data_IF_227506666847
#
_entry.id   IF_227506666847
#
_cell.length_a   1.000
_cell.length_b   1.000
_cell.length_c   1.000
_cell.angle_alpha   90.00
_cell.angle_beta   90.00
_cell.angle_gamma   90.00
#
_symmetry.space_group_name_H-M   'P 1'
#
loop_
_entity.id
_entity.type
_entity.pdbx_description
1 polymer ?
#
# COMPACT_ATOMS: atom_id res chain seq x y z
N UNK A 1 -6.42 29.09 12.04
CA UNK A 1 -5.37 28.87 12.75
C UNK A 1 -4.33 27.86 11.98
N UNK A 2 -3.83 27.71 10.92
CA UNK A 2 -3.32 26.84 10.19
C UNK A 2 -2.59 25.99 10.97
N UNK A 3 -2.58 24.75 11.51
CA UNK A 3 -1.85 23.77 12.23
C UNK A 3 -0.65 23.23 11.33
N UNK A 4 0.66 23.92 11.58
CA UNK A 4 1.30 23.31 10.98
C UNK A 4 2.38 22.26 11.44
N UNK A 5 2.68 21.27 11.43
CA UNK A 5 3.30 20.31 11.69
C UNK A 5 4.97 20.87 11.65
N UNK A 6 5.63 20.82 12.88
CA UNK A 6 7.01 21.67 12.53
C UNK A 6 8.13 20.59 11.60
N UNK A 7 8.55 20.83 10.94
CA UNK A 7 9.70 20.29 10.26
C UNK A 7 10.66 19.28 11.35
N UNK A 8 11.26 19.70 11.98
CA UNK A 8 11.87 18.64 12.69
C UNK A 8 11.12 17.76 13.73
N UNK A 9 10.04 17.90 13.69
CA UNK A 9 9.19 16.64 14.04
C UNK A 9 8.93 15.24 13.24
N UNK A 10 9.03 15.86 12.09
CA UNK A 10 8.58 15.27 11.04
C UNK A 10 10.22 14.71 11.04
N UNK A 11 11.60 14.94 10.52
CA UNK A 11 12.72 14.81 10.82
C UNK A 11 12.83 13.65 11.74
N UNK A 12 12.49 14.32 12.83
CA UNK A 12 12.66 13.10 14.29
C UNK A 12 11.79 12.17 13.87
N UNK A 13 10.62 12.03 13.44
CA UNK A 13 9.57 10.81 13.29
C UNK A 13 10.56 9.41 12.05
N UNK A 14 10.86 10.34 11.22
CA UNK A 14 11.03 9.89 9.96
C UNK A 14 12.84 9.10 10.60
N UNK A 15 13.40 9.39 10.88
CA UNK A 15 14.97 9.30 11.50
C UNK A 15 14.07 7.49 12.89
N UNK A 16 13.15 8.42 13.76
CA UNK A 16 12.97 7.20 14.90
C UNK A 16 12.77 6.05 13.89
N UNK A 17 12.21 6.18 12.86
CA UNK A 17 11.37 4.69 12.46
C UNK A 17 12.58 4.01 11.87
N UNK A 18 12.75 4.75 10.98
CA UNK A 18 14.35 4.11 10.66
C UNK A 18 15.38 3.05 11.29
N UNK A 19 15.49 4.00 12.08
CA UNK A 19 16.35 3.83 13.49
C UNK A 19 15.84 2.27 13.86
N UNK A 20 14.26 2.33 14.19
CA UNK A 20 13.76 1.29 15.31
C UNK A 20 13.72 0.07 13.78
N UNK A 21 13.56 0.27 12.67
CA UNK A 21 13.00 -0.54 11.77
C UNK A 21 14.40 -1.20 10.88
N UNK A 22 15.64 -0.64 11.62
CA UNK A 22 16.49 -1.11 10.79
C UNK A 22 17.53 -2.44 12.49
N UNK A 23 16.99 -1.82 13.78
CA UNK A 23 17.17 -2.33 14.76
C UNK A 23 16.24 -3.51 15.02
N UNK A 24 14.90 -3.55 14.52
CA UNK A 24 14.40 -4.84 14.90
C UNK A 24 15.05 -5.71 13.42
N UNK A 25 14.83 -5.32 12.61
CA UNK A 25 15.13 -5.85 11.29
C UNK A 25 16.89 -6.89 11.38
N UNK A 26 17.28 -5.92 12.37
CA UNK A 26 18.83 -6.17 12.91
C UNK A 26 18.91 -7.71 13.61
N UNK A 27 17.49 -7.48 14.10
CA UNK A 27 17.63 -8.38 15.41
C UNK A 27 16.57 -10.41 14.72
N UNK A 28 16.28 -9.74 13.40
CA UNK A 28 15.27 -10.77 13.04
C UNK A 28 13.74 -10.47 13.78
N UNK A 29 13.48 -9.67 14.58
CA UNK A 29 12.47 -9.03 14.94
C UNK A 29 11.08 -8.48 14.46
N UNK A 30 9.70 -8.68 14.13
CA UNK A 30 8.43 -8.98 13.48
C UNK A 30 8.66 -6.66 13.22
N UNK A 31 8.49 -6.06 11.99
CA UNK A 31 8.45 -4.84 11.54
C UNK A 31 6.95 -4.18 12.22
N UNK A 32 6.07 -5.70 12.75
CA UNK A 32 4.50 -4.93 12.78
C UNK A 32 4.51 -6.02 14.30
N UNK A 33 2.96 -5.18 14.13
CA UNK A 33 2.53 -5.78 15.48
C UNK A 33 1.13 -6.17 15.49
N UNK A 34 0.39 -7.28 15.98
CA UNK A 34 -1.03 -7.58 15.44
C UNK A 34 -1.53 -7.23 17.14
N UNK A 35 -2.60 -6.06 17.25
CA UNK A 35 -2.84 -5.99 18.09
C UNK A 35 -5.12 -6.05 18.06
N UNK A 36 -5.54 -7.31 18.94
CA UNK A 36 -6.69 -7.25 18.62
C UNK A 36 -7.61 -7.55 17.05
N UNK A 37 -6.18 -8.64 16.57
CA UNK A 37 -6.92 -8.67 15.27
C UNK A 37 -6.40 -8.01 14.14
N UNK A 38 -6.07 -6.79 14.41
CA UNK A 38 -5.49 -5.41 13.52
C UNK A 38 -4.31 -5.54 13.19
N UNK A 39 -3.72 -5.60 12.10
CA UNK A 39 -2.26 -5.21 11.97
C UNK A 39 -1.63 -4.16 11.99
N UNK A 40 -0.23 -4.05 12.88
CA UNK A 40 0.15 -2.25 12.80
C UNK A 40 1.60 -2.27 12.80
N UNK A 41 2.08 -1.80 11.02
CA UNK A 41 3.46 -1.83 10.51
C UNK A 41 4.17 -0.40 11.09
N UNK A 42 5.40 -0.80 11.71
CA UNK A 42 5.70 0.25 12.25
C UNK A 42 5.72 1.57 11.48
N UNK A 43 5.91 1.79 10.33
CA UNK A 43 6.23 3.04 9.05
C UNK A 43 4.66 3.28 8.95
N UNK A 44 4.24 3.06 9.48
CA UNK A 44 2.64 3.42 9.10
C UNK A 44 1.71 4.15 10.63
N UNK A 45 2.28 3.76 11.20
CA UNK A 45 1.83 3.71 12.94
C UNK A 45 2.61 4.59 13.84
N UNK A 46 3.85 4.32 13.77
CA UNK A 46 4.96 5.34 14.62
C UNK A 46 4.74 6.64 14.24
N UNK A 47 5.02 7.66 13.09
CA UNK A 47 5.37 8.61 12.64
C UNK A 47 3.30 9.04 13.16
N UNK A 48 2.36 8.25 12.97
CA UNK A 48 0.75 9.44 13.36
C UNK A 48 1.56 10.01 14.73
N UNK A 49 1.88 8.47 15.76
CA UNK A 49 1.84 8.70 17.35
C UNK A 49 2.73 9.96 17.54
N UNK A 50 4.25 10.31 16.60
CA UNK A 50 4.92 11.20 17.47
C UNK A 50 5.03 12.82 16.70
N UNK A 51 3.78 12.87 15.39
CA UNK A 51 3.47 14.15 15.00
C UNK A 51 1.57 14.29 15.85
N UNK A 52 0.78 13.65 15.96
CA UNK A 52 -0.41 13.77 16.73
C UNK A 52 -0.66 14.70 17.68
N UNK A 53 -1.48 15.74 17.90
CA UNK A 53 -1.38 16.25 18.97
C UNK A 53 -3.39 16.63 18.93
N UNK A 54 -3.90 16.61 20.46
CA UNK A 54 -5.02 16.44 20.82
C UNK A 54 -6.24 17.45 20.02
N UNK A 55 -5.22 18.61 19.46
CA UNK A 55 -5.76 19.68 18.37
C UNK A 55 -5.98 18.77 16.84
N UNK A 56 -6.05 18.04 16.38
CA UNK A 56 -5.63 17.92 15.27
C UNK A 56 -7.19 16.74 15.24
N UNK A 57 -7.97 16.16 16.77
CA UNK A 57 -9.16 15.32 16.68
C UNK A 57 -9.86 15.90 15.81
N UNK A 58 -10.05 17.38 15.77
CA UNK A 58 -11.48 17.94 14.71
C UNK A 58 -11.06 17.95 13.29
N UNK A 59 -9.81 17.22 12.59
CA UNK A 59 -10.01 17.39 11.75
C UNK A 59 -9.68 15.76 11.30
N UNK A 60 -9.56 14.76 12.50
CA UNK A 60 -10.36 13.62 12.19
C UNK A 60 -12.01 13.34 11.77
N UNK A 61 -12.39 14.27 12.58
CA UNK A 61 -14.33 14.21 12.33
C UNK A 61 -14.44 14.63 10.43
N UNK A 62 -13.44 15.32 10.19
CA UNK A 62 -13.64 15.97 8.57
C UNK A 62 -12.78 14.63 7.56
N UNK A 63 -12.24 14.18 8.03
CA UNK A 63 -11.67 12.85 7.53
C UNK A 63 -12.45 12.54 7.11
N UNK A 64 -13.21 11.80 8.69
CA UNK A 64 -14.42 10.35 8.20
C UNK A 64 -15.30 10.84 8.01
N UNK A 65 -16.24 12.14 8.13
CA UNK A 65 -17.10 12.89 7.77
C UNK A 65 -18.02 12.39 6.18
N UNK A 66 -17.00 12.42 5.55
CA UNK A 66 -17.40 11.80 4.02
C UNK A 66 -17.57 11.08 3.50
N UNK A 67 -18.02 9.85 3.60
CA UNK A 67 -17.89 8.74 2.93
C UNK A 67 -18.39 8.47 1.52
N UNK A 68 -17.85 8.22 0.77
CA UNK A 68 -18.30 8.73 -0.89
C UNK A 68 -18.50 7.22 -1.79
N UNK A 69 -20.19 6.76 -0.77
CA UNK A 69 -20.60 6.03 -1.15
C UNK A 69 -20.72 5.40 -2.65
N UNK A 70 -20.90 6.61 -3.45
CA UNK A 70 -21.37 6.61 -5.14
C UNK A 70 -20.79 6.97 -5.92
N UNK A 71 -19.34 7.18 -5.17
CA UNK A 71 -18.21 7.64 -6.24
C UNK A 71 -16.79 6.58 -5.77
N UNK A 72 -17.04 5.63 -4.73
CA UNK A 72 -16.60 4.17 -4.46
C UNK A 72 -16.63 3.44 -5.42
N UNK A 73 -18.21 3.31 -5.96
CA UNK A 73 -17.87 1.89 -6.31
C UNK A 73 -17.89 2.08 -8.22
N UNK A 74 -17.83 3.31 -8.76
CA UNK A 74 -17.39 3.44 -9.95
C UNK A 74 -15.41 3.55 -10.12
N UNK A 75 -15.36 4.10 -9.24
CA UNK A 75 -13.65 3.92 -8.98
C UNK A 75 -12.85 2.76 -8.58
N UNK A 76 -13.84 1.53 -8.01
CA UNK A 76 -13.43 0.26 -7.24
C UNK A 76 -13.82 -0.43 -8.53
N UNK A 77 -15.03 -0.27 -9.60
CA UNK A 77 -15.47 -1.09 -10.69
C UNK A 77 -14.73 -1.10 -11.73
N UNK A 78 -13.75 0.24 -11.87
CA UNK A 78 -12.74 0.38 -12.84
C UNK A 78 -11.35 0.04 -12.48
N UNK A 79 -10.94 -0.11 -11.42
CA UNK A 79 -9.69 -0.23 -10.69
C UNK A 79 -9.82 -2.19 -10.84
N UNK A 80 -10.83 -2.45 -10.32
CA UNK A 80 -11.23 -4.13 -10.42
C UNK A 80 -11.22 -4.56 -11.71
N UNK A 81 -11.52 -3.65 -12.66
CA UNK A 81 -12.10 -4.15 -13.87
C UNK A 81 -10.48 -3.93 -14.80
N UNK A 82 -9.81 -3.25 -14.21
CA UNK A 82 -8.01 -3.03 -14.88
C UNK A 82 -7.46 -4.31 -14.44
N UNK A 83 -7.38 -4.26 -12.97
CA UNK A 83 -6.89 -5.95 -12.80
C UNK A 83 -7.22 -6.78 -13.39
N UNK A 84 -8.61 -7.12 -13.66
CA UNK A 84 -8.92 -8.38 -14.06
C UNK A 84 -8.35 -8.17 -15.46
N UNK A 85 -8.30 -7.38 -16.30
CA UNK A 85 -8.12 -6.84 -17.79
C UNK A 85 -6.56 -7.15 -17.86
N UNK A 86 -5.51 -7.14 -17.25
CA UNK A 86 -4.77 -7.26 -16.81
C UNK A 86 -4.38 -8.73 -17.00
N UNK A 87 -4.67 -9.53 -15.59
CA UNK A 87 -4.49 -10.80 -15.83
C UNK A 87 -4.84 -11.34 -16.96
N UNK A 88 -6.22 -11.03 -17.58
CA UNK A 88 -6.26 -11.67 -18.97
C UNK A 88 -5.71 -11.44 -20.27
N UNK A 89 -5.11 -10.16 -20.59
CA UNK A 89 -3.64 -10.24 -21.41
C UNK A 89 -2.81 -10.76 -20.85
N UNK A 90 -2.44 -10.83 -19.73
CA UNK A 90 -1.17 -11.78 -19.49
C UNK A 90 -1.57 -13.08 -19.69
N UNK A 91 -3.00 -13.59 -19.22
CA UNK A 91 -3.23 -14.96 -19.58
C UNK A 91 -3.49 -15.65 -20.74
N UNK A 92 -3.65 -14.32 -21.57
CA UNK A 92 -4.25 -14.42 -22.94
C UNK A 92 -2.64 -14.57 -24.09
N UNK A 93 -1.53 -13.96 -23.62
CA UNK A 93 -0.61 -13.93 -24.44
C UNK A 93 0.43 -15.29 -24.15
N UNK A 94 -0.39 -16.08 -23.39
CA UNK A 94 0.64 -17.29 -23.26
C UNK A 94 1.40 -17.37 -22.40
N UNK A 95 1.99 -16.15 -21.46
CA UNK A 95 2.91 -16.20 -20.60
C UNK A 95 2.08 -16.10 -19.02
N UNK A 96 1.31 -16.77 -18.84
CA UNK A 96 0.89 -17.01 -17.28
C UNK A 96 0.28 -18.28 -18.15
N UNK A 97 -0.02 -19.64 -17.26
CA UNK A 97 -0.51 -20.36 -16.60
C UNK A 97 -1.30 -20.31 -15.86
N UNK A 98 -2.33 -20.75 -15.70
CA UNK A 98 -3.14 -21.10 -14.21
C UNK A 98 -2.09 -21.67 -13.52
N UNK A 99 -1.63 -21.57 -12.11
CA UNK A 99 -0.93 -22.39 -11.26
C UNK A 99 -1.74 -23.35 -10.72
N UNK A 100 -1.51 -24.18 -10.14
CA UNK A 100 -2.38 -25.48 -9.20
C UNK A 100 -1.32 -25.24 -7.81
N UNK A 101 -1.89 -23.86 -7.26
CA UNK A 101 -1.03 -23.52 -6.15
C UNK A 101 -1.40 -24.85 -5.21
N UNK A 102 -0.43 -25.39 -4.04
CA UNK A 102 -0.79 -26.72 -3.19
C UNK A 102 -2.39 -26.05 -2.16
N UNK A 103 -2.57 -24.63 -2.12
CA UNK A 103 -3.42 -24.34 -1.41
C UNK A 103 -4.74 -23.87 -2.48
N UNK A 104 -4.80 -23.92 -3.76
CA UNK A 104 -5.55 -23.51 -4.53
C UNK A 104 -6.75 -23.18 -4.04
N UNK A 105 -6.92 -24.29 -3.34
CA UNK A 105 -9.02 -24.32 -3.19
C UNK A 105 -8.56 -23.94 -1.69
N UNK A 106 -8.21 -23.99 -0.62
CA UNK A 106 -7.80 -23.75 0.71
C UNK A 106 -7.42 -22.03 1.39
N UNK A 107 -6.70 -21.68 0.26
CA UNK A 107 -6.37 -20.29 0.56
C UNK A 107 -6.50 -19.36 -0.43
N UNK A 108 -6.25 -19.67 -2.03
CA UNK A 108 -6.57 -18.82 -2.87
C UNK A 108 -7.82 -18.42 -2.84
N UNK A 109 -9.03 -19.66 -2.85
CA UNK A 109 -10.55 -19.26 -2.93
C UNK A 109 -10.97 -18.85 -1.72
N UNK A 110 -10.44 -19.06 -0.70
CA UNK A 110 -10.78 -18.59 0.50
C UNK A 110 -10.02 -17.00 0.59
N UNK A 111 -8.72 -16.99 0.31
CA UNK A 111 -8.32 -15.59 0.68
C UNK A 111 -9.48 -14.38 -0.42
N UNK A 112 -10.17 -15.09 -1.35
CA UNK A 112 -10.94 -14.13 -2.42
C UNK A 112 -12.37 -13.69 -1.31
N UNK A 113 -12.60 -14.90 -0.98
CA UNK A 113 -13.96 -14.77 0.19
C UNK A 113 -13.24 -13.69 1.48
N UNK A 114 -11.98 -14.20 1.79
CA UNK A 114 -11.98 -13.32 2.92
C UNK A 114 -11.57 -12.04 2.68
N UNK A 115 -11.22 -11.39 1.56
CA UNK A 115 -10.82 -10.05 1.28
C UNK A 115 -11.30 -8.95 2.34
N UNK A 116 -12.42 -8.88 2.69
CA UNK A 116 -13.38 -8.33 3.73
C UNK A 116 -12.60 -7.90 5.21
N UNK A 117 -12.00 -9.25 5.33
CA UNK A 117 -11.55 -9.16 6.66
C UNK A 117 -10.48 -8.78 6.50
N UNK A 118 -9.15 -8.89 5.47
CA UNK A 118 -7.92 -8.80 5.44
C UNK A 118 -7.79 -7.06 5.47
N UNK A 119 -8.44 -7.20 4.49
CA UNK A 119 -9.04 -5.24 4.14
C UNK A 119 -9.57 -4.63 5.81
N UNK A 120 -10.22 -5.58 6.54
CA UNK A 120 -10.42 -4.45 8.07
C UNK A 120 -8.75 -4.69 8.80
N UNK A 121 -8.69 -6.02 8.50
CA UNK A 121 -7.58 -5.76 9.68
C UNK A 121 -6.07 -5.18 9.45
N UNK A 122 -5.75 -4.78 8.37
CA UNK A 122 -5.01 -3.83 7.59
C UNK A 122 -5.73 -2.68 7.90
N UNK A 123 -7.15 -2.19 7.87
CA UNK A 123 -7.65 -0.71 7.93
C UNK A 123 -6.51 -0.24 8.44
N UNK A 124 -6.82 -0.14 9.74
CA UNK A 124 -6.03 0.71 10.96
C UNK A 124 -4.96 1.48 10.69
N UNK A 125 -3.98 0.59 10.08
CA UNK A 125 -2.43 1.17 9.93
C UNK A 125 -2.58 2.11 8.76
N UNK A 126 -3.73 1.55 7.60
CA UNK A 126 -3.32 2.82 6.98
C UNK A 126 -4.38 3.80 7.07
N UNK A 127 -5.49 3.58 7.59
CA UNK A 127 -6.33 4.66 8.43
C UNK A 127 -4.83 5.51 8.91
N UNK A 128 -3.80 5.51 9.96
CA UNK A 128 -3.08 6.06 10.77
C UNK A 128 -1.83 6.75 9.72
N UNK A 129 -1.59 5.64 8.78
CA UNK A 129 -0.84 6.41 7.26
C UNK A 129 -1.30 7.16 6.76
N UNK A 130 -2.21 6.86 6.38
CA UNK A 130 -3.28 8.37 5.60
C UNK A 130 -3.25 10.04 6.47
N UNK A 131 -3.73 9.45 7.60
CA UNK A 131 -3.83 10.79 8.88
C UNK A 131 -2.16 11.29 9.14
N UNK A 132 -1.98 10.58 8.98
CA UNK A 132 -0.55 11.65 8.96
C UNK A 132 0.34 12.11 8.00
N UNK A 133 -0.36 11.90 6.72
CA UNK A 133 0.11 12.35 5.35
C UNK A 133 -0.56 13.53 5.30
N UNK A 134 -2.07 13.46 5.63
CA UNK A 134 -2.73 14.67 6.00
C UNK A 134 -2.22 16.04 6.31
N UNK A 135 -1.89 15.27 7.68
CA UNK A 135 -1.76 16.37 8.93
C UNK A 135 -0.35 17.20 8.13
N UNK A 136 0.45 16.13 7.53
CA UNK A 136 1.77 16.44 6.76
C UNK A 136 1.26 17.94 5.43
N UNK A 137 0.28 17.60 4.56
CA UNK A 137 0.02 18.22 3.89
C UNK A 137 -0.74 19.88 4.10
N UNK A 138 -1.43 19.86 4.92
CA UNK A 138 -1.18 21.17 6.09
C UNK A 138 -0.03 21.98 6.23
N UNK A 139 1.04 21.66 6.05
CA UNK A 139 2.49 22.38 6.52
C UNK A 139 2.53 22.40 5.12
N UNK A 140 3.13 21.96 4.05
CA UNK A 140 3.35 22.03 2.99
C UNK A 140 3.11 22.72 1.64
N UNK A 141 3.49 23.20 0.50
CA UNK A 141 2.76 23.87 -0.42
C UNK A 141 2.89 22.83 -1.42
N UNK A 142 3.89 22.00 -1.60
CA UNK A 142 4.06 20.96 -2.33
C UNK A 142 3.55 19.69 -1.79
N UNK A 143 2.59 19.43 -0.86
CA UNK A 143 2.09 18.20 -0.58
C UNK A 143 2.51 17.19 -1.55
N UNK A 144 2.14 16.93 -3.14
CA UNK A 144 2.66 15.67 -3.73
C UNK A 144 4.03 15.06 -3.34
N UNK A 145 4.69 16.10 -3.99
CA UNK A 145 6.32 15.85 -4.25
C UNK A 145 6.47 15.51 -2.24
N UNK A 146 6.10 16.02 -1.13
CA UNK A 146 6.62 15.74 0.05
C UNK A 146 5.83 14.42 0.68
N UNK A 147 4.80 13.59 0.26
CA UNK A 147 4.70 12.83 0.44
C UNK A 147 5.16 11.51 -0.12
N UNK A 148 5.43 11.81 -1.27
CA UNK A 148 6.42 10.88 -1.97
C UNK A 148 7.73 10.49 -1.46
N UNK A 149 8.23 11.56 -1.10
CA UNK A 149 9.61 11.74 -0.14
C UNK A 149 9.65 11.10 1.00
N UNK A 150 8.67 11.42 1.92
CA UNK A 150 8.06 10.87 3.28
C UNK A 150 7.85 9.38 3.02
N UNK A 151 7.04 8.98 2.12
CA UNK A 151 6.62 7.34 1.86
C UNK A 151 7.58 6.58 2.02
N UNK A 152 8.86 7.15 0.94
CA UNK A 152 10.15 6.32 0.67
C UNK A 152 10.90 6.32 1.47
N UNK A 153 11.28 7.31 2.30
CA UNK A 153 11.86 7.25 3.77
C UNK A 153 11.25 6.72 4.70
N UNK A 154 10.07 6.43 5.02
CA UNK A 154 9.72 5.83 6.36
C UNK A 154 10.03 4.12 6.02
N UNK A 155 10.09 4.08 4.45
CA UNK A 155 10.41 2.30 4.15
C UNK A 155 11.54 2.37 4.44
N UNK A 156 12.60 3.28 4.18
CA UNK A 156 13.85 3.03 3.81
C UNK A 156 14.70 2.14 4.06
N UNK A 157 14.74 1.73 5.85
CA UNK A 157 14.91 0.71 5.91
C UNK A 157 14.91 -0.68 5.86
N UNK A 158 13.86 -0.80 5.05
CA UNK A 158 14.04 -2.15 4.69
C UNK A 158 14.75 -2.84 3.45
N UNK A 159 15.27 -1.70 2.65
CA UNK A 159 15.92 -2.03 1.52
C UNK A 159 17.28 -2.19 1.88
N UNK A 160 17.76 -2.13 3.20
CA UNK A 160 19.18 -1.79 3.68
C UNK A 160 19.28 -3.02 4.03
N UNK A 161 20.35 -4.38 3.06
CA UNK A 161 20.56 -5.71 3.02
C UNK A 161 21.67 -5.59 4.11
N UNK A 162 21.00 -7.07 5.23
CA UNK A 162 21.57 -7.47 6.47
C UNK A 162 22.91 -8.25 6.44
N UNK A 163 22.78 -9.06 5.04
CA UNK A 163 23.80 -9.66 4.44
C UNK A 163 24.09 -9.63 3.24
N UNK A 164 25.47 -9.99 2.63
CA UNK A 164 25.72 -10.17 1.47
C UNK A 164 24.54 -10.65 0.62
N UNK A 165 23.81 -10.09 0.02
CA UNK A 165 22.89 -10.34 -0.78
C UNK A 165 23.24 -9.21 -2.20
N UNK A 166 22.56 -10.04 -2.99
CA UNK A 166 22.13 -9.08 -4.43
C UNK A 166 20.68 -8.13 -3.58
N UNK A 167 20.96 -6.74 -4.48
CA UNK A 167 19.62 -5.93 -4.04
C UNK A 167 18.80 -6.24 -4.96
N UNK A 168 17.33 -6.30 -4.24
CA UNK A 168 15.96 -6.37 -4.95
C UNK A 168 15.84 -5.45 -5.96
N UNK A 169 16.54 -4.74 -7.12
CA UNK A 169 15.95 -4.12 -7.78
C UNK A 169 14.40 -3.76 -8.26
N UNK A 170 13.76 -5.47 -8.68
CA UNK A 170 12.51 -5.09 -8.96
C UNK A 170 11.55 -4.97 -7.68
N UNK A 171 11.85 -5.42 -6.54
CA UNK A 171 11.34 -5.26 -4.90
C UNK A 171 11.41 -3.84 -4.72
N UNK A 172 12.48 -2.95 -4.72
CA UNK A 172 12.48 -1.37 -4.76
C UNK A 172 11.65 -0.68 -6.28
N UNK A 173 11.79 -1.10 -7.33
CA UNK A 173 11.07 -0.96 -8.46
C UNK A 173 9.43 -1.09 -8.22
N UNK A 174 8.87 -2.22 -7.63
CA UNK A 174 7.28 -1.92 -7.10
C UNK A 174 7.33 -1.54 -6.20
N UNK A 175 7.87 -1.23 -5.09
CA UNK A 175 7.77 -0.24 -4.31
C UNK A 175 7.53 1.24 -4.49
N UNK A 176 8.82 1.87 -5.29
CA UNK A 176 8.63 2.94 -5.51
C UNK A 176 7.75 3.36 -6.47
N UNK A 177 6.73 2.27 -7.61
CA UNK A 177 5.86 2.87 -8.43
C UNK A 177 4.56 2.58 -7.49
N UNK A 178 4.48 1.99 -6.54
CA UNK A 178 2.94 1.53 -5.01
C UNK A 178 3.68 3.40 -4.49
N UNK A 179 4.41 3.84 -4.11
CA UNK A 179 4.82 5.12 -3.11
C UNK A 179 4.18 6.03 -3.95
N UNK A 180 4.33 6.17 -5.33
CA UNK A 180 3.37 7.18 -6.43
C UNK A 180 2.21 7.01 -6.39
N UNK A 181 1.88 5.58 -6.60
CA UNK A 181 0.19 5.12 -6.59
C UNK A 181 -0.69 5.52 -4.92
N UNK A 182 0.42 5.26 -4.08
CA UNK A 182 -0.33 5.84 -2.67
C UNK A 182 0.03 7.76 -2.72
N UNK A 183 0.88 8.27 -2.92
CA UNK A 183 0.83 9.13 -2.92
C UNK A 183 -0.46 10.31 -4.02
N UNK A 184 -0.73 9.90 -5.35
CA UNK A 184 -1.30 10.20 -5.89
C UNK A 184 -2.59 10.29 -5.45
N UNK A 185 -3.50 8.63 -4.57
CA UNK A 185 -4.69 8.57 -4.35
C UNK A 185 -5.29 9.64 -3.73
N UNK A 186 -3.67 9.45 -2.06
CA UNK A 186 -4.01 10.78 -1.36
C UNK A 186 -3.99 12.44 -1.98
N UNK A 187 -3.33 12.59 -2.50
CA UNK A 187 -3.42 13.99 -2.90
C UNK A 187 -4.71 14.10 -3.99
N UNK A 188 -5.32 13.05 -4.82
CA UNK A 188 -6.23 13.55 -5.87
C UNK A 188 -7.39 13.00 -5.51
N UNK A 189 -7.97 12.12 -4.76
CA UNK A 189 -8.80 11.22 -4.10
C UNK A 189 -9.44 11.93 -3.00
N UNK A 190 -8.35 12.25 -2.30
CA UNK A 190 -8.32 13.09 -0.89
C UNK A 190 -9.78 12.36 -0.10
N UNK A 191 -10.11 10.84 0.02
CA UNK A 191 -10.18 10.35 0.89
C UNK A 191 -9.97 8.85 1.34
N UNK A 192 -9.87 9.24 2.59
CA UNK A 192 -9.62 7.86 3.66
C UNK A 192 -10.06 6.47 3.20
N UNK A 193 -11.49 6.72 2.44
CA UNK A 193 -12.21 5.50 2.32
C UNK A 193 -11.40 4.65 1.20
N UNK A 194 -11.16 6.01 0.00
CA UNK A 194 -10.65 5.27 -0.86
C UNK A 194 -9.10 5.16 -0.89
N UNK A 195 -8.37 5.96 -0.46
CA UNK A 195 -6.82 5.38 -0.08
C UNK A 195 -6.78 3.92 0.49
N UNK A 196 -7.29 3.80 1.55
CA UNK A 196 -7.15 2.10 2.08
C UNK A 196 -7.91 1.11 1.77
N UNK A 197 -8.93 1.76 0.44
CA UNK A 197 -9.38 0.23 -0.17
C UNK A 197 -8.48 0.03 -1.34
N UNK A 198 -7.51 1.24 -1.84
CA UNK A 198 -7.26 1.18 -3.23
C UNK A 198 -5.93 0.63 -3.38
N UNK A 199 -5.09 1.44 -1.83
CA UNK A 199 -3.53 0.81 -1.62
C UNK A 199 -3.75 -0.72 -0.78
N UNK A 200 -4.87 -1.18 -0.06
CA UNK A 200 -4.81 -2.83 0.29
C UNK A 200 -5.42 -3.30 -1.14
N UNK A 201 -6.31 -3.11 -2.06
CA UNK A 201 -6.66 -3.78 -3.10
C UNK A 201 -5.32 -4.06 -3.88
N UNK A 202 -4.48 -3.09 -4.44
CA UNK A 202 -3.47 -2.90 -5.61
C UNK A 202 -2.44 -4.01 -5.16
N UNK A 203 -1.98 -3.55 -3.34
CA UNK A 203 -0.68 -4.51 -3.09
C UNK A 203 -1.37 -6.25 -3.31
N UNK A 204 -3.01 -6.61 -2.32
CA UNK A 204 -3.37 -7.76 -2.34
C UNK A 204 -4.13 -8.25 -3.28
N UNK A 205 -4.22 -7.76 -4.69
CA UNK A 205 -4.20 -8.42 -6.50
C UNK A 205 -3.14 -8.95 -6.69
N UNK A 206 -2.17 -8.32 -6.65
CA UNK A 206 -0.36 -8.48 -6.69
C UNK A 206 -0.39 -9.38 -6.31
N UNK A 207 0.04 -9.68 -5.18
CA UNK A 207 0.38 -10.48 -4.36
C UNK A 207 -0.80 -12.34 -4.49
N UNK A 208 -1.91 -11.94 -4.26
CA UNK A 208 -2.63 -12.82 -4.93
C UNK A 208 -2.39 -13.50 -6.02
N UNK A 209 -2.54 -12.81 -7.03
CA UNK A 209 -2.16 -13.36 -8.64
C UNK A 209 -0.98 -14.08 -9.16
N UNK A 210 0.06 -13.06 -8.39
CA UNK A 210 1.59 -13.52 -8.80
C UNK A 210 2.65 -14.07 -7.84
N UNK A 211 2.05 -14.18 -6.59
CA UNK A 211 2.56 -14.78 -5.36
C UNK A 211 3.62 -14.14 -4.71
N UNK A 212 4.42 -14.28 -3.85
CA UNK A 212 5.77 -14.08 -2.92
C UNK A 212 6.26 -14.52 -2.44
N UNK A 213 7.66 -14.45 -2.34
CA UNK A 213 8.72 -15.35 -1.46
C UNK A 213 8.86 -14.85 -0.34
N UNK A 214 8.00 -13.05 0.17
CA UNK A 214 8.48 -12.82 1.19
C UNK A 214 7.43 -13.29 2.52
N UNK A 215 8.09 -13.68 3.12
CA UNK A 215 7.07 -13.82 4.65
C UNK A 215 6.13 -12.85 5.05
N UNK A 216 6.82 -12.39 5.13
CA UNK A 216 6.66 -10.75 5.71
C UNK A 216 5.59 -10.01 5.25
N UNK A 217 5.44 -10.25 3.67
CA UNK A 217 4.48 -9.61 2.68
C UNK A 217 3.16 -10.80 3.18
N UNK A 218 3.77 -11.71 3.52
CA UNK A 218 2.40 -13.21 3.04
C UNK A 218 1.43 -12.31 4.01
N UNK A 219 2.32 -12.82 5.23
CA UNK A 219 1.72 -12.27 6.46
C UNK A 219 1.45 -11.69 7.07
N UNK A 220 1.33 -10.26 6.22
CA UNK A 220 0.82 -9.07 6.51
C UNK A 220 -0.12 -8.87 5.66
N UNK A 221 -0.58 -9.62 4.75
CA UNK A 221 -2.06 -9.72 3.97
C UNK A 221 -2.76 -10.64 3.40
N UNK A 222 -1.88 -11.90 4.08
CA UNK A 222 -2.94 -13.16 4.27
C UNK A 222 -2.97 -13.74 5.55
N UNK A 223 -2.86 -14.79 5.85
CA UNK A 223 -2.35 -15.20 7.61
C UNK A 223 -1.10 -15.66 8.00
N UNK A 224 -1.16 -15.50 9.02
CA UNK A 224 0.05 -16.21 10.23
C UNK A 224 0.39 -17.32 9.51
N UNK A 225 1.52 -16.96 8.94
CA UNK A 225 2.54 -18.18 9.02
C UNK A 225 2.99 -19.37 7.66
N UNK A 226 2.67 -18.44 6.88
CA UNK A 226 3.34 -19.05 5.39
C UNK A 226 4.44 -18.44 5.16
N UNK A 227 5.16 -19.10 4.47
CA UNK A 227 6.80 -18.80 4.31
C UNK A 227 6.72 -18.44 2.55
N UNK A 228 6.35 -18.69 1.79
CA UNK A 228 5.98 -18.51 0.57
C UNK A 228 4.05 -18.68 -0.17
N UNK A 229 4.20 -17.51 -0.84
CA UNK A 229 2.89 -18.05 -1.65
C UNK A 229 3.05 -17.85 -3.39
N UNK A 230 2.47 -19.04 -4.16
CA UNK A 230 2.83 -19.48 -5.49
C UNK A 230 2.02 -18.28 -6.43
N UNK A 231 0.87 -18.02 -5.88
CA UNK A 231 0.10 -16.96 -6.48
C UNK A 231 -0.92 -18.02 -7.59
N UNK A 232 -2.11 -17.23 -8.05
CA UNK A 232 -2.87 -17.82 -8.95
C UNK A 232 -2.09 -18.37 -10.41
N UNK A 233 -1.43 -17.43 -10.86
CA UNK A 233 -0.79 -17.95 -11.90
C UNK A 233 0.54 -17.80 -11.82
N UNK A 234 0.79 -19.50 -13.01
CA UNK A 234 1.68 -19.71 -12.72
C UNK A 234 3.14 -19.14 -13.92
N UNK A 235 4.08 -18.13 -13.52
CA UNK A 235 4.47 -17.06 -14.71
C UNK A 235 6.23 -18.05 -14.96
N UNK A 236 6.16 -17.81 -16.73
CA UNK A 236 7.66 -18.15 -16.71
C UNK A 236 9.15 -17.25 -16.50
N UNK A 237 9.70 -17.72 -15.54
CA UNK A 237 10.80 -17.35 -14.17
C UNK A 237 11.68 -16.06 -14.76
N UNK A 238 11.30 -15.89 -15.69
CA UNK A 238 12.37 -14.71 -16.35
C UNK A 238 11.18 -13.68 -16.86
N UNK A 239 9.61 -13.87 -16.36
CA UNK A 239 9.09 -12.71 -16.76
C UNK A 239 8.24 -12.80 -15.13
N UNK A 240 8.82 -13.51 -14.09
CA UNK A 240 7.82 -13.30 -12.80
C UNK A 240 8.21 -12.05 -11.83
N UNK A 241 9.48 -11.45 -12.11
CA UNK A 241 9.66 -9.87 -11.46
C UNK A 241 8.88 -9.24 -11.99
N UNK A 242 8.54 -8.93 -13.22
CA UNK A 242 8.15 -7.86 -14.28
C UNK A 242 6.75 -7.83 -13.98
N UNK A 243 6.07 -8.40 -13.30
CA UNK A 243 4.26 -8.49 -13.13
C UNK A 243 3.84 -7.73 -11.97
N UNK A 244 4.19 -7.88 -11.17
CA UNK A 244 4.17 -7.01 -10.05
C UNK A 244 4.19 -5.59 -10.30
N UNK A 245 5.56 -5.05 -10.23
CA UNK A 245 5.50 -3.42 -11.08
C UNK A 245 5.19 -2.74 -12.23
N UNK A 246 4.48 -4.35 -13.27
CA UNK A 246 3.84 -3.57 -14.29
C UNK A 246 2.15 -3.68 -13.63
N UNK A 247 1.94 -4.74 -12.98
CA UNK A 247 0.19 -4.13 -12.39
C UNK A 247 0.68 -3.16 -11.66
N UNK A 248 1.29 -2.30 -10.62
CA UNK A 248 1.49 -1.24 -10.63
C UNK A 248 1.11 -0.18 -11.26
N UNK A 249 2.20 -0.60 -12.26
CA UNK A 249 2.57 0.87 -13.68
C UNK A 249 0.94 1.02 -14.15
N UNK A 250 0.07 -0.19 -14.43
CA UNK A 250 -0.58 -0.18 -15.08
C UNK A 250 -1.91 0.51 -13.90
N UNK A 251 -2.25 0.42 -13.00
CA UNK A 251 -3.11 1.08 -11.71
C UNK A 251 -3.04 2.54 -11.29
N UNK A 252 -1.30 3.02 -11.87
CA UNK A 252 -0.53 4.27 -11.88
C UNK A 252 -0.93 5.46 -12.97
N UNK A 253 -0.98 4.63 -14.22
CA UNK A 253 -1.62 5.22 -15.16
C UNK A 253 -2.81 5.72 -15.68
N UNK A 254 -3.51 4.39 -14.62
CA UNK A 254 -5.01 4.26 -14.68
C UNK A 254 -5.40 5.76 -13.38
N UNK A 255 -4.79 5.78 -12.63
CA UNK A 255 -4.89 6.81 -11.39
C UNK A 255 -4.87 8.39 -11.83
N UNK A 256 -3.60 8.12 -13.24
CA UNK A 256 -3.28 9.35 -13.68
C UNK A 256 -4.17 10.04 -14.70
N UNK A 257 -4.66 8.96 -15.45
CA UNK A 257 -6.08 9.70 -16.34
C UNK A 257 -7.09 9.81 -15.45
N UNK A 258 -7.56 9.36 -14.49
CA UNK A 258 -8.59 9.63 -13.52
C UNK A 258 -8.67 10.97 -13.10
N UNK A 259 -7.54 10.79 -12.19
CA UNK A 259 -7.10 12.14 -11.62
C UNK A 259 -6.68 14.10 -13.19
N UNK A 260 -6.75 13.66 -14.51
CA UNK A 260 -6.89 14.43 -15.77
C UNK A 260 -8.06 14.69 -15.94
N UNK A 261 -9.23 13.48 -15.91
CA UNK A 261 -10.74 13.79 -16.02
C UNK A 261 -11.13 14.37 -14.99
N UNK A 262 -10.92 14.37 -13.86
CA UNK A 262 -11.38 14.99 -12.62
C UNK A 262 -11.04 16.56 -12.92
N UNK A 263 -9.73 16.63 -12.78
CA UNK A 263 -9.32 18.32 -13.24
C UNK A 263 -10.35 19.15 -14.13
N UNK A 264 -10.27 18.48 -15.36
CA UNK A 264 -11.40 18.99 -16.54
C UNK A 264 -13.10 19.10 -16.03
N UNK A 265 -13.52 18.17 -14.92
CA UNK A 265 -14.80 18.17 -14.52
C UNK A 265 -14.62 18.89 -13.02
N UNK A 266 -14.47 19.92 -12.51
CA UNK A 266 -14.44 20.42 -10.57
C UNK A 266 -15.71 20.38 -9.80
N UNK A 267 -16.72 20.66 -11.24
CA UNK A 267 -18.10 20.26 -10.53
C UNK A 267 -19.18 19.60 -11.03
N UNK A 268 -19.52 18.31 -11.12
CA UNK A 268 -20.63 17.61 -11.73
C UNK A 268 -20.25 16.94 -10.65
#
# INVERSE_FOLDING_TARGET
MEHKVKSTLLIISIVLVNVIGFALKYFNLDTFVVLLGFRFHLSAVLPLIIVFKWRNLTSLKEIFGHPPLKKISGVLFTFLFISILFLAAVYLSGKAEIGDPEYFYEFGLSSIADFPIYLIWNSLQLFALYIFLVIVNQSFKHAFIINLLILVLLFAFEFIPLKKGSIDYWGISSFFIMTINAALILNYLNNVYLFVILVFSTIWFSLLAFGSSSPILINIFFAANYFSWEGFFTVEKNLSNYFIPAHFLLVLIFLIITAIIKKRKPNA
#
